data_IF_021563409090
#
_entry.id   IF_021563409090
#
_cell.length_a   1.000
_cell.length_b   1.000
_cell.length_c   1.000
_cell.angle_alpha   90.00
_cell.angle_beta   90.00
_cell.angle_gamma   90.00
#
_symmetry.space_group_name_H-M   'P 1'
#
loop_
_entity.id
_entity.type
_entity.pdbx_description
1 polymer ?
#
# COMPACT_ATOMS: atom_id res chain seq x y z
N UNK A 1 25.39 -20.89 10.12
CA UNK A 1 24.79 -20.34 8.79
C UNK A 1 25.00 -18.28 9.22
N UNK A 2 25.87 -18.85 8.08
CA UNK A 2 26.14 -17.00 7.72
C UNK A 2 25.25 -16.38 6.81
N UNK A 3 24.64 -15.36 7.61
CA UNK A 3 23.70 -14.44 7.05
C UNK A 3 24.39 -13.43 6.68
N UNK A 4 24.77 -13.29 5.70
CA UNK A 4 25.44 -12.28 4.22
C UNK A 4 23.93 -11.47 4.02
N UNK A 5 24.17 -10.48 5.27
CA UNK A 5 23.23 -9.21 4.69
C UNK A 5 23.90 -8.66 3.37
N UNK A 6 23.73 -7.76 2.54
CA UNK A 6 23.86 -7.11 1.45
C UNK A 6 23.61 -5.73 1.92
N UNK A 7 23.93 -5.02 2.06
CA UNK A 7 23.68 -3.12 2.00
C UNK A 7 23.67 -2.66 0.78
N UNK A 8 22.63 -2.55 0.34
CA UNK A 8 22.37 -1.73 -0.96
C UNK A 8 22.67 -2.29 -2.49
N UNK A 9 22.17 -3.02 -2.86
CA UNK A 9 22.16 -3.04 -4.53
C UNK A 9 21.09 -2.35 -5.05
N UNK A 10 21.70 -1.07 -5.68
CA UNK A 10 20.51 -0.26 -6.00
C UNK A 10 19.86 -0.86 -7.86
N UNK A 11 20.70 -1.52 -8.37
CA UNK A 11 20.29 -2.03 -9.80
C UNK A 11 20.15 -3.46 -9.74
N UNK A 12 20.34 -4.11 -8.73
CA UNK A 12 19.63 -5.40 -8.30
C UNK A 12 18.14 -5.44 -7.73
N UNK A 13 18.13 -4.42 -7.18
CA UNK A 13 16.59 -4.05 -6.70
C UNK A 13 15.99 -3.62 -7.69
N UNK A 14 16.55 -2.37 -8.68
CA UNK A 14 15.65 -2.62 -9.68
C UNK A 14 15.18 -2.59 -10.76
N UNK A 15 15.97 -4.02 -11.39
CA UNK A 15 15.77 -5.36 -12.30
C UNK A 15 15.09 -5.86 -11.29
N UNK A 16 14.55 -6.35 -10.23
CA UNK A 16 13.76 -7.22 -9.53
C UNK A 16 12.46 -6.95 -9.50
N UNK A 17 11.93 -5.71 -9.29
CA UNK A 17 11.42 -4.42 -9.28
C UNK A 17 10.51 -4.77 -10.51
N UNK A 18 11.64 -4.85 -11.68
CA UNK A 18 10.77 -4.48 -12.98
C UNK A 18 10.79 -6.04 -13.50
N UNK A 19 10.97 -7.04 -12.86
CA UNK A 19 10.76 -8.65 -13.46
C UNK A 19 9.37 -8.50 -12.34
N UNK A 20 8.98 -7.84 -11.42
CA UNK A 20 8.08 -8.62 -10.45
C UNK A 20 8.28 -9.12 -9.00
N UNK A 21 9.72 -9.27 -9.05
CA UNK A 21 10.35 -9.69 -8.12
C UNK A 21 10.14 -9.48 -6.70
N UNK A 22 9.87 -10.13 -5.89
CA UNK A 22 9.97 -8.75 -4.45
C UNK A 22 9.63 -10.03 -3.25
N UNK A 23 10.66 -10.61 -2.97
CA UNK A 23 10.39 -12.00 -1.65
C UNK A 23 10.42 -11.04 -0.85
N UNK A 24 10.60 -10.34 -0.03
CA UNK A 24 10.13 -10.16 1.07
C UNK A 24 10.22 -8.33 1.04
N UNK A 25 9.03 -8.16 2.00
CA UNK A 25 9.03 -6.56 2.23
C UNK A 25 9.00 -6.78 3.82
N UNK A 26 10.03 -5.57 4.41
CA UNK A 26 10.17 -5.69 5.74
C UNK A 26 9.08 -4.70 5.79
N UNK A 27 8.30 -4.77 7.78
CA UNK A 27 7.12 -3.82 7.82
C UNK A 27 7.35 -2.56 7.95
N UNK A 28 6.67 -1.64 6.41
CA UNK A 28 6.53 -0.43 6.37
C UNK A 28 6.04 0.53 7.18
N UNK A 29 6.87 1.04 8.05
CA UNK A 29 5.56 1.90 9.06
C UNK A 29 5.41 3.14 8.61
N UNK A 30 3.94 3.52 9.20
CA UNK A 30 3.21 4.39 9.01
C UNK A 30 3.53 5.83 7.33
N UNK A 31 4.48 6.24 8.47
CA UNK A 31 4.88 7.53 7.62
C UNK A 31 5.67 6.80 6.08
N UNK A 32 6.00 5.66 6.02
CA UNK A 32 7.19 5.63 5.40
C UNK A 32 5.52 4.64 3.90
N UNK A 33 4.94 4.25 4.30
CA UNK A 33 3.56 3.83 3.68
C UNK A 33 3.00 5.25 3.20
N UNK A 34 2.46 6.19 4.36
CA UNK A 34 1.93 7.36 3.60
C UNK A 34 2.46 8.11 2.64
N UNK A 35 4.30 8.32 2.72
CA UNK A 35 5.10 9.13 1.54
C UNK A 35 4.62 8.04 0.30
N UNK A 36 5.08 6.90 0.11
CA UNK A 36 4.70 5.88 -0.84
C UNK A 36 3.52 6.12 -1.78
N UNK A 37 2.10 6.20 -0.59
CA UNK A 37 1.17 6.59 -1.39
C UNK A 37 0.77 7.80 -1.71
N UNK A 38 1.80 8.77 -1.39
CA UNK A 38 1.39 10.32 -2.02
C UNK A 38 2.43 10.63 -3.04
N UNK A 39 3.64 9.51 -3.39
CA UNK A 39 4.09 9.31 -4.89
C UNK A 39 3.52 8.89 -5.54
N UNK A 40 2.28 7.64 -5.40
CA UNK A 40 1.79 7.29 -6.22
C UNK A 40 0.39 7.67 -6.73
N UNK A 41 0.49 8.57 -6.08
CA UNK A 41 -1.08 9.31 -6.14
C UNK A 41 -0.82 10.80 -6.97
N UNK A 42 0.28 11.49 -6.59
CA UNK A 42 0.85 12.76 -6.94
C UNK A 42 1.46 12.44 -8.25
N UNK A 43 2.00 11.09 -8.91
CA UNK A 43 2.24 10.59 -10.20
C UNK A 43 1.13 9.85 -11.00
N UNK A 44 -0.22 9.98 -10.59
CA UNK A 44 -1.28 9.27 -10.81
C UNK A 44 -1.14 7.46 -11.18
N UNK A 45 -0.62 6.85 -10.82
CA UNK A 45 0.36 5.78 -10.49
C UNK A 45 -0.79 5.10 -10.47
N UNK A 46 -1.63 4.92 -9.68
CA UNK A 46 -2.78 4.31 -9.35
C UNK A 46 -4.48 4.46 -10.46
N UNK A 47 -4.30 5.29 -11.24
CA UNK A 47 -5.34 5.96 -11.89
C UNK A 47 -5.01 5.10 -13.33
N UNK A 48 -3.23 4.81 -13.55
CA UNK A 48 -3.11 4.13 -14.58
C UNK A 48 -2.94 3.07 -14.45
N UNK A 49 -2.79 2.63 -13.36
CA UNK A 49 -2.63 0.80 -13.12
C UNK A 49 -4.21 0.34 -13.04
N UNK A 50 -5.27 1.09 -12.44
CA UNK A 50 -6.86 1.09 -12.63
C UNK A 50 -7.02 1.26 -14.23
N UNK A 51 -6.53 1.88 -14.98
CA UNK A 51 -7.01 1.48 -16.74
C UNK A 51 -6.54 0.44 -17.36
N UNK A 52 -5.76 0.27 -16.77
CA UNK A 52 -4.83 -1.28 -17.33
C UNK A 52 -5.66 -2.59 -16.70
N UNK A 53 -6.45 -2.54 -15.55
CA UNK A 53 -7.14 -4.08 -15.12
C UNK A 53 -7.88 -4.26 -15.64
N UNK A 54 -7.61 -5.92 -15.40
CA UNK A 54 -8.91 -6.52 -16.42
C UNK A 54 -10.33 -5.93 -15.95
N UNK A 55 -11.21 -6.27 -17.31
CA UNK A 55 -12.45 -5.56 -17.39
C UNK A 55 -13.35 -7.06 -18.16
N UNK A 56 -14.60 -7.37 -17.54
CA UNK A 56 -15.27 -6.55 -16.35
C UNK A 56 -14.77 -7.54 -15.06
N UNK A 57 -15.28 -6.39 -13.92
CA UNK A 57 -15.12 -6.39 -12.67
C UNK A 57 -16.50 -6.44 -12.10
N UNK A 58 -16.79 -7.60 -11.59
CA UNK A 58 -17.64 -8.03 -10.85
C UNK A 58 -18.57 -6.92 -9.89
N UNK A 59 -17.51 -6.37 -8.86
CA UNK A 59 -18.02 -5.60 -8.02
C UNK A 59 -17.50 -3.91 -8.70
N UNK A 60 -18.74 -3.22 -8.95
CA UNK A 60 -18.18 -1.98 -9.52
C UNK A 60 -18.19 -1.02 -8.31
N UNK A 61 -19.09 -1.36 -7.24
CA UNK A 61 -18.85 -0.22 -6.15
C UNK A 61 -17.89 0.85 -5.74
N UNK A 62 -16.57 0.08 -5.68
CA UNK A 62 -15.50 0.74 -5.26
C UNK A 62 -14.47 0.95 -6.70
N UNK A 63 -14.01 2.26 -6.31
CA UNK A 63 -13.35 2.57 -7.59
C UNK A 63 -11.94 1.60 -7.98
N UNK A 64 -11.69 1.18 -8.93
CA UNK A 64 -10.41 0.48 -9.24
C UNK A 64 -9.39 0.89 -8.64
N UNK A 65 -8.86 2.39 -8.46
CA UNK A 65 -7.52 2.42 -7.99
C UNK A 65 -7.87 2.09 -6.62
N UNK A 66 -8.94 2.30 -5.99
CA UNK A 66 -8.87 2.43 -4.38
C UNK A 66 -8.70 1.00 -4.11
N UNK A 67 -9.62 -0.31 -4.81
CA UNK A 67 -9.22 -1.43 -4.83
C UNK A 67 -7.67 -1.96 -5.14
N UNK A 68 -7.13 -1.12 -5.76
CA UNK A 68 -5.60 -1.58 -6.42
C UNK A 68 -4.62 -0.66 -4.97
N UNK A 69 -5.09 0.07 -4.58
CA UNK A 69 -4.13 0.83 -3.44
C UNK A 69 -4.71 0.27 -1.74
N UNK A 70 -5.55 -0.53 -2.01
CA UNK A 70 -6.24 -1.59 -0.80
C UNK A 70 -5.12 -2.74 -0.74
N UNK A 71 -5.11 -3.37 -2.39
CA UNK A 71 -4.13 -4.87 -2.18
C UNK A 71 -3.07 -4.46 -2.07
N UNK A 72 -2.39 -3.37 -2.30
CA UNK A 72 -0.67 -2.81 -2.17
C UNK A 72 -0.48 -2.64 -0.74
N UNK A 73 -1.53 -2.10 -0.18
CA UNK A 73 -1.17 -1.38 1.61
C UNK A 73 -1.29 -3.12 2.30
N UNK A 74 -2.48 -4.18 2.12
CA UNK A 74 -2.47 -5.32 2.29
C UNK A 74 -1.05 -5.69 2.14
N UNK A 75 -0.21 -6.10 0.71
CA UNK A 75 0.96 -6.70 0.80
C UNK A 75 2.40 -5.95 1.41
N UNK A 76 1.79 -4.63 1.80
CA UNK A 76 2.69 -3.99 2.22
C UNK A 76 2.98 -4.06 4.09
N UNK A 77 1.77 -4.45 4.61
CA UNK A 77 1.83 -5.13 5.77
C UNK A 77 1.66 -6.54 5.66
N UNK A 78 2.00 -7.41 4.79
CA UNK A 78 2.36 -8.78 4.97
C UNK A 78 0.83 -9.82 5.21
N UNK A 79 0.05 -9.33 5.15
CA UNK A 79 -1.17 -9.49 5.32
C UNK A 79 -2.47 -10.03 4.26
N UNK A 80 -2.43 -11.95 4.18
CA UNK A 80 -2.81 -12.55 3.26
C UNK A 80 -4.34 -12.41 2.81
N UNK A 81 -5.14 -11.66 3.77
CA UNK A 81 -6.18 -11.51 3.69
C UNK A 81 -7.36 -10.12 3.84
N UNK A 82 -8.37 -9.65 2.93
CA UNK A 82 -8.82 -8.70 2.76
C UNK A 82 -9.50 -8.63 4.25
N UNK A 83 -9.49 -9.49 5.18
CA UNK A 83 -10.57 -9.53 6.53
C UNK A 83 -9.65 -8.27 7.40
N UNK A 84 -7.99 -8.36 7.20
CA UNK A 84 -7.36 -7.66 7.71
C UNK A 84 -7.23 -6.00 7.06
N UNK A 85 -8.25 -5.96 6.06
CA UNK A 85 -7.79 -4.67 6.06
C UNK A 85 -8.41 -3.17 6.55
N UNK A 86 -9.65 -3.09 7.17
CA UNK A 86 -9.75 -2.20 8.61
C UNK A 86 -8.89 -1.84 9.28
N UNK A 87 -8.20 -3.29 9.47
CA UNK A 87 -6.88 -2.85 10.70
C UNK A 87 -5.53 -2.16 9.85
N UNK A 88 -5.58 -3.32 8.73
CA UNK A 88 -4.37 -2.12 8.00
C UNK A 88 -4.77 -0.97 7.58
N UNK A 89 -6.05 -0.42 7.58
CA UNK A 89 -6.36 0.97 6.66
C UNK A 89 -6.32 1.85 8.06
N UNK A 90 -6.34 1.32 9.18
CA UNK A 90 -6.68 2.50 10.50
C UNK A 90 -4.52 2.65 10.52
N UNK A 91 -3.76 1.27 10.35
CA UNK A 91 -2.56 0.99 10.89
C UNK A 91 -1.22 1.72 10.38
N UNK A 92 -1.72 2.03 8.64
CA UNK A 92 -1.49 2.16 7.54
C UNK A 92 -1.64 3.36 6.84
N UNK A 93 -0.56 3.77 6.27
CA UNK A 93 -0.36 5.04 5.47
C UNK A 93 -1.21 5.85 4.67
N UNK A 94 -2.17 4.97 4.43
CA UNK A 94 -3.00 5.40 3.07
C UNK A 94 -3.79 6.08 2.72
N UNK A 95 -4.64 6.33 3.89
CA UNK A 95 -5.99 7.68 4.97
C UNK A 95 -4.70 8.61 4.62
N UNK A 96 -3.87 9.14 5.61
CA UNK A 96 -3.47 9.84 5.61
C UNK A 96 -2.81 10.48 4.31
N UNK A 97 -1.97 9.47 3.04
CA UNK A 97 -1.85 10.48 2.01
C UNK A 97 -3.66 10.28 1.03
N UNK A 98 -4.08 10.10 1.49
CA UNK A 98 -5.89 10.83 0.88
C UNK A 98 -5.84 12.10 1.06
N UNK A 99 -5.45 12.61 2.45
CA UNK A 99 -6.18 13.96 2.85
C UNK A 99 -7.48 13.61 3.49
N UNK A 100 -7.86 15.05 4.30
CA UNK A 100 -9.21 14.65 5.17
C UNK A 100 -10.03 14.57 4.46
N UNK A 101 -10.08 14.90 3.09
CA UNK A 101 -11.63 15.08 2.10
C UNK A 101 -11.46 13.58 1.22
N UNK A 102 -10.25 12.83 1.03
CA UNK A 102 -10.68 11.16 0.82
C UNK A 102 -10.12 10.31 1.62
N UNK A 103 -9.76 10.29 2.99
CA UNK A 103 -9.64 9.67 3.38
C UNK A 103 -10.09 9.94 5.21
N UNK A 104 -10.66 11.08 4.86
CA UNK A 104 -11.29 11.37 6.60
C UNK A 104 -10.13 12.15 7.60
N UNK A 105 -10.58 11.93 8.71
CA UNK A 105 -9.98 11.94 10.02
C UNK A 105 -9.79 11.29 10.64
N UNK A 106 -8.45 10.61 11.06
CA UNK A 106 -8.47 9.42 11.92
C UNK A 106 -8.54 9.86 13.32
N UNK A 107 -9.84 9.60 13.75
CA UNK A 107 -10.25 9.87 15.45
C UNK A 107 -9.62 8.43 16.13
N UNK A 108 -8.91 9.09 17.41
CA UNK A 108 -8.35 8.41 18.68
C UNK A 108 -9.71 8.37 19.07
N UNK A 109 -10.07 6.42 19.35
CA UNK A 109 -10.98 6.06 20.46
C UNK A 109 -11.20 6.96 21.63
N UNK A 110 -11.68 7.40 21.96
CA UNK A 110 -12.01 8.21 23.42
C UNK A 110 -11.93 7.80 24.68
N UNK A 111 -12.06 6.06 24.67
CA UNK A 111 -11.59 5.88 25.91
C UNK A 111 -10.17 4.85 25.94
N UNK A 112 -9.58 4.88 24.83
CA UNK A 112 -8.48 3.95 24.95
C UNK A 112 -6.99 4.66 23.91
N UNK A 113 -7.68 5.69 23.33
CA UNK A 113 -6.57 6.21 22.64
C UNK A 113 -5.73 5.62 21.32
N UNK A 114 -6.25 4.80 21.28
CA UNK A 114 -6.00 4.40 19.84
C UNK A 114 -7.11 3.93 18.79
#
# INVERSE_FOLDING_TARGET
MDLLAFAYDRSFILEALRSGEIDYLEHVGEALEGDFFRQLIGREILNRLANSYPTPREKEEVPTWLYLASEISLKLHGSPSHHAFPRVLRSGGLIDALGPKLGGQKTTHPETGG
#
